data_IF_406411353159
#
_entry.id   IF_406411353159
#
_cell.length_a   1.000
_cell.length_b   1.000
_cell.length_c   1.000
_cell.angle_alpha   90.00
_cell.angle_beta   90.00
_cell.angle_gamma   90.00
#
_symmetry.space_group_name_H-M   'P 1'
#
loop_
_entity.id
_entity.type
_entity.pdbx_description
1 polymer ?
#
# COMPACT_ATOMS: atom_id res chain seq x y z
N UNK A 1 -73.96 44.23 -23.32
CA UNK A 1 -72.54 44.34 -23.86
C UNK A 1 -71.82 43.59 -22.21
N UNK A 2 -72.46 44.02 -20.98
CA UNK A 2 -71.76 43.56 -20.07
C UNK A 2 -71.54 42.39 -19.58
N UNK A 3 -72.50 41.29 -20.23
CA UNK A 3 -72.69 40.10 -19.82
C UNK A 3 -71.97 39.03 -20.08
N UNK A 4 -71.14 39.37 -21.69
CA UNK A 4 -69.79 38.53 -22.03
C UNK A 4 -68.73 38.98 -21.46
N UNK A 5 -68.70 39.72 -20.52
CA UNK A 5 -67.37 40.29 -20.29
C UNK A 5 -66.82 39.71 -18.92
N UNK A 6 -68.08 39.31 -18.04
CA UNK A 6 -68.07 39.12 -17.19
C UNK A 6 -68.29 37.13 -16.91
N UNK A 7 -68.95 36.63 -17.38
CA UNK A 7 -68.16 35.14 -18.33
C UNK A 7 -66.86 35.03 -18.83
N UNK A 8 -66.18 35.91 -19.73
CA UNK A 8 -65.35 35.60 -19.98
C UNK A 8 -63.66 35.84 -18.49
N UNK A 9 -64.30 36.72 -18.18
CA UNK A 9 -63.30 36.77 -16.55
C UNK A 9 -63.84 35.88 -15.76
N UNK A 10 -64.60 35.05 -15.80
CA UNK A 10 -64.76 34.50 -14.67
C UNK A 10 -64.39 32.69 -15.10
N UNK A 11 -64.33 32.90 -16.56
CA UNK A 11 -64.20 31.63 -17.25
C UNK A 11 -62.12 31.70 -17.44
N UNK A 12 -61.55 32.88 -17.64
CA UNK A 12 -60.41 33.20 -16.90
C UNK A 12 -59.78 33.06 -15.87
N UNK A 13 -60.72 33.59 -14.78
CA UNK A 13 -60.03 33.08 -13.46
C UNK A 13 -60.01 31.51 -12.87
N UNK A 14 -60.98 30.94 -13.66
CA UNK A 14 -61.11 28.92 -13.35
C UNK A 14 -60.05 29.15 -14.26
N UNK A 15 -60.15 29.06 -15.45
CA UNK A 15 -58.43 28.73 -16.08
C UNK A 15 -57.33 28.66 -15.62
N UNK A 16 -56.71 29.74 -14.99
CA UNK A 16 -55.68 30.18 -14.21
C UNK A 16 -55.82 29.59 -13.05
N UNK A 17 -56.54 29.37 -12.34
CA UNK A 17 -56.65 28.62 -11.01
C UNK A 17 -56.98 26.89 -11.27
N UNK A 18 -57.10 26.08 -12.28
CA UNK A 18 -57.14 25.53 -13.05
C UNK A 18 -54.97 24.88 -13.53
N UNK A 19 -54.90 26.19 -14.38
CA UNK A 19 -53.18 25.82 -14.23
C UNK A 19 -52.51 25.82 -13.05
N UNK A 20 -52.71 26.98 -12.09
CA UNK A 20 -52.12 27.05 -11.13
C UNK A 20 -52.27 25.60 -10.20
N UNK A 21 -53.31 25.04 -9.48
CA UNK A 21 -53.74 23.87 -9.34
C UNK A 21 -53.07 22.38 -10.16
N UNK A 22 -53.03 22.71 -11.07
CA UNK A 22 -52.65 21.62 -12.11
C UNK A 22 -50.56 21.60 -11.97
N UNK A 23 -50.10 22.64 -12.05
CA UNK A 23 -48.99 23.24 -11.67
C UNK A 23 -48.38 22.53 -10.03
N UNK A 24 -49.38 22.58 -9.55
CA UNK A 24 -49.31 22.17 -7.93
C UNK A 24 -49.24 21.00 -7.99
N UNK A 25 -50.61 19.66 -8.46
CA UNK A 25 -49.95 18.74 -8.99
C UNK A 25 -49.28 18.07 -9.39
N UNK A 26 -49.06 18.91 -10.70
CA UNK A 26 -47.42 18.20 -10.85
C UNK A 26 -46.04 18.37 -10.34
N UNK A 27 -46.12 19.40 -9.57
CA UNK A 27 -44.82 19.64 -8.43
C UNK A 27 -45.13 18.78 -7.25
N UNK A 28 -46.37 18.01 -6.83
CA UNK A 28 -46.75 17.37 -6.13
C UNK A 28 -46.45 15.81 -6.27
N UNK A 29 -46.27 15.34 -7.79
CA UNK A 29 -45.67 14.70 -8.63
C UNK A 29 -44.41 14.11 -8.74
N UNK A 30 -43.60 15.49 -9.46
CA UNK A 30 -42.55 15.02 -9.51
C UNK A 30 -41.91 14.58 -7.67
N UNK A 31 -42.46 15.19 -6.42
CA UNK A 31 -41.56 15.11 -5.40
C UNK A 31 -41.83 13.71 -5.14
N UNK A 32 -43.34 12.91 -5.41
CA UNK A 32 -43.82 11.93 -5.22
C UNK A 32 -42.76 11.12 -5.98
N UNK A 33 -42.30 11.33 -7.13
CA UNK A 33 -41.45 10.75 -7.89
C UNK A 33 -40.39 10.50 -7.83
N UNK A 34 -39.58 11.98 -7.45
CA UNK A 34 -38.39 12.26 -6.65
C UNK A 34 -38.05 11.13 -5.39
N UNK A 35 -38.94 10.84 -4.58
CA UNK A 35 -38.92 10.72 -3.30
C UNK A 35 -39.39 9.31 -3.27
N UNK A 36 -40.03 8.25 -4.28
CA UNK A 36 -40.41 7.37 -4.94
C UNK A 36 -38.49 6.47 -5.69
N UNK A 37 -38.07 7.62 -6.23
CA UNK A 37 -36.46 7.19 -7.06
C UNK A 37 -35.54 6.99 -5.53
N UNK A 38 -35.56 8.07 -4.33
CA UNK A 38 -34.79 7.93 -3.77
C UNK A 38 -35.08 6.63 -2.87
N UNK A 39 -36.35 6.05 -2.77
CA UNK A 39 -36.55 5.64 -1.30
C UNK A 39 -36.06 3.72 -2.87
N UNK A 40 -36.41 3.88 -3.91
CA UNK A 40 -35.86 2.91 -4.85
C UNK A 40 -34.37 2.63 -4.91
N UNK A 41 -33.65 3.87 -4.84
CA UNK A 41 -32.36 3.53 -4.76
C UNK A 41 -31.97 3.35 -3.88
N UNK A 42 -31.89 4.02 -2.53
CA UNK A 42 -32.07 3.19 -1.78
C UNK A 42 -32.26 1.95 -1.04
N UNK A 43 -33.54 1.05 -1.65
CA UNK A 43 -33.94 -0.41 -1.48
C UNK A 43 -32.89 -1.32 -2.53
N UNK A 44 -32.55 -0.33 -3.95
CA UNK A 44 -31.31 -1.28 -4.60
C UNK A 44 -30.08 -1.24 -4.18
N UNK A 45 -29.64 0.00 -3.58
CA UNK A 45 -28.52 -0.26 -2.69
C UNK A 45 -28.29 -0.72 -1.49
N UNK A 46 -29.36 -0.73 -0.59
CA UNK A 46 -29.22 -2.20 0.25
C UNK A 46 -29.14 -3.59 -0.11
N UNK A 47 -30.15 -3.76 -1.23
CA UNK A 47 -30.16 -5.29 -1.74
C UNK A 47 -28.65 -5.52 -2.49
N UNK A 48 -27.74 -4.44 -3.21
CA UNK A 48 -26.81 -4.98 -3.97
C UNK A 48 -25.77 -4.53 -3.05
N UNK A 49 -25.83 -3.66 -1.81
CA UNK A 49 -24.92 -3.99 -0.31
C UNK A 49 -24.69 -5.60 0.39
N UNK A 50 -26.35 -5.74 0.60
CA UNK A 50 -26.27 -7.06 0.88
C UNK A 50 -26.25 -8.00 0.38
N UNK A 51 -26.12 -7.82 -1.25
CA UNK A 51 -25.65 -9.05 -2.31
C UNK A 51 -24.25 -8.85 -2.43
N UNK A 52 -23.79 -7.75 -2.24
CA UNK A 52 -22.62 -7.61 -2.42
C UNK A 52 -21.77 -7.86 -0.94
N UNK A 53 -22.14 -7.48 0.32
CA UNK A 53 -21.45 -8.45 1.51
C UNK A 53 -21.59 -9.63 1.43
N UNK A 54 -22.79 -10.45 1.25
CA UNK A 54 -23.17 -11.73 0.59
C UNK A 54 -22.13 -12.57 -0.19
N UNK A 55 -21.38 -11.87 -0.95
CA UNK A 55 -20.81 -12.04 -2.04
C UNK A 55 -19.26 -12.35 -1.78
N UNK A 56 -18.91 -11.07 -0.75
CA UNK A 56 -18.00 -10.61 -0.59
C UNK A 56 -17.92 -11.56 0.55
N UNK A 57 -18.57 -11.77 1.60
CA UNK A 57 -19.12 -13.01 3.04
C UNK A 57 -18.85 -14.17 2.24
N UNK A 58 -19.84 -14.71 1.12
CA UNK A 58 -19.63 -16.03 0.46
C UNK A 58 -18.40 -16.19 -0.26
N UNK A 59 -17.22 -14.93 -0.65
CA UNK A 59 -15.78 -15.15 -1.29
C UNK A 59 -15.48 -15.64 0.23
N UNK A 60 -15.44 -14.65 1.40
CA UNK A 60 -15.00 -14.97 2.44
C UNK A 60 -15.74 -16.74 2.82
N UNK A 61 -16.21 -17.30 2.82
CA UNK A 61 -16.66 -18.38 3.23
C UNK A 61 -16.08 -19.57 2.17
N UNK A 62 -15.82 -18.86 1.10
CA UNK A 62 -15.53 -19.96 -0.15
C UNK A 62 -13.79 -19.95 0.40
N UNK A 63 -13.50 -19.30 1.28
CA UNK A 63 -12.07 -19.45 1.32
C UNK A 63 -11.74 -19.61 2.80
N UNK A 64 -12.83 -19.47 3.99
CA UNK A 64 -12.62 -19.78 5.11
C UNK A 64 -13.72 -20.33 5.59
N UNK A 65 -15.19 -20.69 5.10
CA UNK A 65 -16.41 -21.11 5.46
C UNK A 65 -16.70 -22.44 4.74
N UNK A 66 -16.01 -23.39 4.51
CA UNK A 66 -16.01 -24.60 4.49
C UNK A 66 -14.91 -25.59 6.02
N UNK A 67 -15.42 -25.83 6.67
CA UNK A 67 -14.98 -26.97 7.82
C UNK A 67 -14.60 -27.51 7.26
N UNK A 68 -13.18 -27.73 6.96
CA UNK A 68 -11.98 -28.59 6.48
C UNK A 68 -10.39 -28.11 6.46
N UNK A 69 -10.59 -26.83 6.94
CA UNK A 69 -9.41 -26.45 7.75
C UNK A 69 -9.10 -26.55 8.70
N UNK A 70 -8.21 -27.79 8.91
CA UNK A 70 -6.78 -28.18 9.70
C UNK A 70 -7.18 -29.45 10.42
N UNK A 71 -5.76 -30.01 9.62
CA UNK A 71 -6.19 -31.45 9.88
C UNK A 71 -5.80 -31.48 11.39
N UNK A 72 -6.21 -31.88 12.29
CA UNK A 72 -6.45 -32.14 13.62
C UNK A 72 -4.99 -32.62 14.22
N UNK A 73 -3.72 -31.88 13.99
CA UNK A 73 -2.70 -32.09 14.62
C UNK A 73 -2.54 -32.50 16.12
N UNK A 74 -2.37 -33.70 16.31
CA UNK A 74 -2.16 -34.24 17.83
C UNK A 74 -0.52 -34.39 18.54
N UNK A 75 -0.26 -34.33 19.42
CA UNK A 75 0.70 -34.83 20.16
C UNK A 75 0.81 -36.06 19.81
N UNK A 76 2.37 -36.68 19.05
CA UNK A 76 2.40 -37.90 19.01
C UNK A 76 2.62 -39.14 20.27
N UNK A 77 3.07 -37.97 21.22
CA UNK A 77 3.25 -38.53 22.46
C UNK A 77 2.04 -38.29 23.56
N UNK A 78 1.11 -38.84 24.37
CA UNK A 78 0.25 -38.59 25.49
C UNK A 78 0.63 -37.65 26.10
N UNK A 79 2.23 -37.63 26.55
CA UNK A 79 2.39 -37.06 27.63
C UNK A 79 2.92 -35.87 27.73
N UNK A 80 2.79 -34.95 26.69
CA UNK A 80 3.72 -33.92 26.70
C UNK A 80 3.26 -32.82 25.69
N UNK A 81 3.77 -31.62 26.00
CA UNK A 81 3.56 -30.10 24.67
C UNK A 81 4.43 -30.47 23.75
N UNK A 82 5.84 -30.99 23.93
CA UNK A 82 6.90 -31.29 23.71
C UNK A 82 7.63 -31.91 22.91
N UNK A 83 6.23 -31.88 22.23
CA UNK A 83 6.72 -33.57 21.04
C UNK A 83 6.76 -33.36 19.83
N UNK A 84 6.87 -34.13 18.57
CA UNK A 84 6.61 -33.96 17.07
C UNK A 84 4.54 -34.30 16.83
N UNK A 85 4.48 -33.46 16.92
CA UNK A 85 2.76 -33.74 15.89
C UNK A 85 2.57 -34.73 14.96
N UNK A 86 1.40 -34.99 14.68
CA UNK A 86 1.06 -36.18 14.35
C UNK A 86 -0.70 -35.80 13.41
N UNK A 87 -0.73 -35.72 13.01
CA UNK A 87 -2.15 -36.38 11.95
C UNK A 87 -3.02 -37.44 12.56
N UNK A 88 -2.28 -38.82 12.72
CA UNK A 88 -2.60 -40.14 13.04
C UNK A 88 -1.55 -40.62 14.07
N UNK A 89 -1.28 -40.71 14.94
CA UNK A 89 -0.51 -41.99 15.79
C UNK A 89 -0.67 -43.07 15.26
N UNK A 90 -1.83 -43.60 14.64
CA UNK A 90 -1.52 -45.62 14.50
C UNK A 90 -1.00 -44.95 12.88
N UNK A 91 -0.66 -44.34 11.80
CA UNK A 91 -0.38 -44.14 10.75
C UNK A 91 1.36 -43.31 10.98
N UNK A 92 1.77 -42.94 12.09
CA UNK A 92 3.31 -42.72 11.93
C UNK A 92 4.04 -43.74 11.86
N UNK A 93 5.19 -42.96 11.25
CA UNK A 93 6.59 -43.94 10.50
C UNK A 93 7.67 -43.87 11.84
N UNK A 94 7.14 -43.42 13.08
CA UNK A 94 8.16 -43.07 13.74
C UNK A 94 9.22 -42.16 13.45
N UNK A 95 9.32 -41.98 12.24
CA UNK A 95 10.98 -41.09 12.05
C UNK A 95 10.22 -39.34 11.90
N UNK A 96 9.48 -38.89 12.92
CA UNK A 96 9.27 -37.20 12.94
C UNK A 96 10.73 -36.88 14.00
N UNK A 97 11.12 -36.08 13.80
CA UNK A 97 12.09 -35.35 14.74
C UNK A 97 11.59 -34.18 15.66
N UNK A 98 12.20 -34.68 16.72
CA UNK A 98 11.29 -33.28 17.76
C UNK A 98 12.21 -32.45 17.90
N UNK A 99 12.04 -31.45 16.87
CA UNK A 99 12.87 -30.02 17.65
C UNK A 99 12.75 -29.26 18.83
N UNK A 100 11.74 -29.64 19.72
CA UNK A 100 11.94 -29.07 21.23
C UNK A 100 13.42 -29.84 21.86
N UNK A 101 13.70 -31.23 21.23
CA UNK A 101 15.04 -32.05 21.64
C UNK A 101 16.38 -31.17 21.14
N UNK A 102 16.12 -30.52 20.29
CA UNK A 102 16.88 -29.71 19.12
C UNK A 102 16.93 -28.35 19.98
N UNK A 103 16.46 -28.04 20.39
CA UNK A 103 16.13 -26.46 21.16
C UNK A 103 17.10 -26.97 22.35
N UNK A 104 18.00 -25.61 22.40
CA UNK A 104 18.62 -25.72 24.09
C UNK A 104 17.91 -25.18 24.62
N UNK A 105 17.40 -25.78 26.11
CA UNK A 105 17.50 -25.78 27.10
C UNK A 105 17.81 -25.05 27.74
N UNK A 106 17.91 -23.60 27.89
CA UNK A 106 19.11 -23.20 28.82
C UNK A 106 17.66 -22.59 29.55
N UNK A 107 18.68 -22.59 31.23
CA UNK A 107 17.81 -22.27 32.43
C UNK A 107 17.87 -21.05 32.75
N UNK A 108 18.59 -20.25 31.66
CA UNK A 108 18.04 -18.48 31.85
C UNK A 108 17.44 -17.61 30.63
N UNK A 109 16.62 -16.88 30.84
CA UNK A 109 15.82 -16.12 29.98
C UNK A 109 16.73 -16.06 29.12
N UNK A 110 15.89 -16.74 27.93
CA UNK A 110 16.54 -16.37 26.26
C UNK A 110 17.03 -15.33 26.19
N UNK A 111 16.40 -14.31 26.25
CA UNK A 111 16.70 -12.70 25.96
C UNK A 111 17.80 -12.32 26.53
N UNK A 112 18.55 -12.84 27.64
CA UNK A 112 19.84 -12.91 28.36
C UNK A 112 21.27 -12.79 27.58
N UNK A 113 21.39 -14.02 26.97
CA UNK A 113 22.22 -14.82 26.38
C UNK A 113 22.46 -13.92 25.15
N UNK A 114 21.88 -13.76 24.45
CA UNK A 114 22.43 -12.66 22.71
C UNK A 114 22.75 -11.50 22.60
N UNK A 115 22.33 -10.44 23.84
CA UNK A 115 22.18 -9.29 23.58
C UNK A 115 22.76 -8.59 24.38
N UNK A 116 24.22 -8.05 24.17
CA UNK A 116 25.23 -7.60 24.86
C UNK A 116 24.27 -6.36 25.27
N UNK A 117 23.68 -5.70 26.24
CA UNK A 117 23.18 -4.68 26.66
C UNK A 117 24.10 -3.26 26.71
N UNK A 118 25.35 -3.41 27.18
CA UNK A 118 26.24 -2.71 27.57
C UNK A 118 27.14 -2.36 26.33
N UNK A 119 27.40 -3.37 25.27
CA UNK A 119 27.49 -3.07 24.11
C UNK A 119 26.61 -1.86 23.08
N UNK A 120 25.41 -2.64 23.32
CA UNK A 120 24.40 -1.65 22.68
C UNK A 120 24.16 0.02 22.83
N UNK A 121 24.59 0.09 24.44
CA UNK A 121 24.29 1.22 25.21
C UNK A 121 25.58 2.00 24.54
N UNK A 122 26.71 1.73 24.74
CA UNK A 122 27.75 2.06 24.12
C UNK A 122 27.96 2.79 22.54
N UNK A 123 26.99 2.05 21.82
CA UNK A 123 26.15 2.55 20.38
C UNK A 123 26.45 3.92 19.98
N UNK A 124 26.69 4.34 19.15
CA UNK A 124 26.52 5.91 18.98
C UNK A 124 24.61 6.02 18.57
N UNK A 125 24.02 7.31 18.17
CA UNK A 125 22.43 7.54 18.15
C UNK A 125 23.01 7.63 16.54
N UNK A 126 23.49 7.90 15.63
CA UNK A 126 23.32 8.19 14.15
C UNK A 126 24.63 7.66 13.86
N UNK A 127 24.80 6.94 12.55
CA UNK A 127 25.90 6.40 11.05
C UNK A 127 25.66 7.10 10.12
N UNK A 128 26.37 7.74 10.33
CA UNK A 128 26.14 9.17 8.61
C UNK A 128 26.42 7.72 7.51
N UNK A 129 25.78 8.27 6.31
CA UNK A 129 26.38 7.33 5.00
C UNK A 129 26.77 8.25 4.43
N UNK A 130 26.81 7.82 3.15
CA UNK A 130 27.44 8.82 1.85
C UNK A 130 25.83 9.12 1.12
N UNK A 131 26.33 9.79 0.35
CA UNK A 131 24.39 10.03 -0.43
C UNK A 131 25.28 9.35 -2.17
N UNK A 132 23.99 8.79 -2.56
CA UNK A 132 23.79 7.43 -3.40
C UNK A 132 23.14 8.24 -4.51
N UNK A 133 23.47 7.89 -5.65
CA UNK A 133 22.70 8.07 -6.69
C UNK A 133 22.61 6.55 -8.20
N UNK A 134 21.37 6.24 -7.84
CA UNK A 134 21.28 5.08 -8.40
C UNK A 134 20.29 5.48 -9.83
N UNK A 135 20.91 4.91 -10.89
CA UNK A 135 20.49 4.91 -12.24
C UNK A 135 19.46 4.46 -12.11
N UNK A 136 18.42 5.19 -13.59
CA UNK A 136 17.10 4.30 -13.89
C UNK A 136 17.47 2.94 -13.95
N UNK A 137 16.74 2.46 -13.98
CA UNK A 137 16.75 0.55 -14.21
C UNK A 137 15.27 0.79 -15.69
N UNK A 138 15.76 0.13 -16.36
CA UNK A 138 14.45 -0.30 -17.79
C UNK A 138 13.59 -0.70 -16.99
N UNK A 139 12.17 -1.43 -17.76
CA UNK A 139 11.69 -2.10 -17.72
C UNK A 139 12.08 -3.34 -16.62
N UNK A 140 11.53 -3.45 -15.28
CA UNK A 140 11.73 -3.77 -14.20
C UNK A 140 11.21 -5.33 -15.24
N UNK A 141 11.76 -6.48 -15.35
CA UNK A 141 11.66 -7.75 -15.06
C UNK A 141 11.51 -7.60 -13.58
N UNK A 142 11.03 -9.22 -13.08
CA UNK A 142 10.99 -9.41 -11.77
C UNK A 142 12.81 -9.80 -11.02
N UNK A 143 13.57 -10.22 -12.55
CA UNK A 143 15.12 -11.00 -12.35
C UNK A 143 15.65 -9.59 -12.44
N UNK A 144 15.18 -8.20 -12.10
CA UNK A 144 16.31 -7.18 -12.39
C UNK A 144 16.17 -6.93 -10.66
N UNK A 145 17.88 -6.77 -10.09
CA UNK A 145 18.24 -6.75 -9.14
C UNK A 145 18.33 -4.88 -8.78
N UNK A 146 17.59 -4.66 -7.99
CA UNK A 146 17.41 -3.02 -7.40
C UNK A 146 18.65 -2.72 -6.42
N UNK A 147 18.93 -1.77 -6.17
CA UNK A 147 19.55 -0.76 -5.30
C UNK A 147 19.24 -1.09 -3.70
N UNK A 148 20.66 -1.22 -2.77
CA UNK A 148 20.58 -1.61 -1.58
C UNK A 148 20.76 -0.26 -1.20
N UNK A 149 19.63 0.35 0.34
CA UNK A 149 20.20 0.57 1.18
C UNK A 149 20.19 -0.02 2.45
N UNK A 150 21.30 0.05 3.42
CA UNK A 150 21.60 -0.93 4.42
C UNK A 150 22.13 0.12 5.61
N UNK A 151 21.69 -0.24 7.06
CA UNK A 151 21.56 0.55 8.37
C UNK A 151 23.14 -1.35 8.74
N UNK A 152 23.70 -1.12 9.74
CA UNK A 152 24.53 -2.13 10.31
C UNK A 152 23.08 -2.71 11.46
N UNK A 153 23.15 -3.82 12.18
CA UNK A 153 22.43 -4.47 13.32
C UNK A 153 22.41 -3.24 14.27
N UNK A 154 21.08 -3.32 14.77
CA UNK A 154 20.81 -2.18 15.85
C UNK A 154 20.40 -0.71 15.46
N UNK A 155 20.19 -0.54 14.19
CA UNK A 155 19.99 0.64 13.20
C UNK A 155 18.60 0.31 12.10
N UNK A 156 18.08 1.46 12.47
CA UNK A 156 17.03 1.72 11.02
C UNK A 156 17.40 2.67 10.36
N UNK A 157 17.30 2.82 8.81
CA UNK A 157 17.29 3.72 7.54
C UNK A 157 16.17 5.41 8.15
N UNK A 158 16.76 6.35 8.24
CA UNK A 158 16.03 7.49 8.34
C UNK A 158 16.76 8.50 6.52
N UNK A 159 15.39 8.81 5.94
CA UNK A 159 15.96 9.18 4.68
C UNK A 159 16.08 10.88 4.98
N UNK A 160 17.02 11.54 4.57
CA UNK A 160 16.88 12.93 4.61
C UNK A 160 16.89 13.49 3.23
N UNK A 161 16.82 13.29 2.16
CA UNK A 161 16.64 13.93 0.75
C UNK A 161 16.28 12.61 -0.23
N UNK A 162 15.38 12.28 -1.03
CA UNK A 162 14.96 11.79 -2.17
C UNK A 162 14.73 12.56 -2.99
N UNK A 163 15.42 12.41 -4.39
CA UNK A 163 14.71 12.86 -5.24
C UNK A 163 14.95 12.39 -6.57
N UNK A 164 13.70 12.36 -7.35
CA UNK A 164 13.85 11.49 -8.63
C UNK A 164 14.37 11.83 -10.06
N UNK A 165 15.07 12.15 -11.02
CA UNK A 165 15.51 12.98 -12.35
C UNK A 165 16.98 13.40 -12.71
N UNK A 166 17.25 14.36 -13.05
CA UNK A 166 18.69 14.56 -13.25
C UNK A 166 19.00 15.90 -12.94
N UNK A 167 20.07 16.41 -12.72
CA UNK A 167 20.44 17.48 -11.94
C UNK A 167 20.70 18.64 -13.89
N UNK A 168 21.16 20.05 -13.48
CA UNK A 168 21.67 20.92 -14.31
C UNK A 168 23.24 20.48 -14.28
N UNK A 169 23.15 20.17 -15.43
CA UNK A 169 24.83 20.19 -15.77
C UNK A 169 25.67 18.96 -15.27
N UNK A 170 24.94 17.90 -14.55
CA UNK A 170 25.25 16.86 -14.05
C UNK A 170 26.21 15.53 -15.15
N UNK A 171 27.05 15.72 -15.10
CA UNK A 171 28.02 15.06 -16.10
C UNK A 171 28.96 13.85 -15.24
N UNK A 172 28.55 13.18 -14.11
CA UNK A 172 29.26 12.42 -13.25
C UNK A 172 28.34 11.31 -13.26
N UNK A 173 27.12 11.58 -12.68
CA UNK A 173 26.11 10.50 -12.38
C UNK A 173 25.97 9.51 -13.14
N UNK A 174 25.07 8.48 -13.65
CA UNK A 174 24.65 7.68 -14.49
C UNK A 174 25.06 8.11 -15.99
N UNK A 175 25.81 8.17 -16.41
CA UNK A 175 26.28 8.42 -17.88
C UNK A 175 26.86 6.88 -18.47
N UNK A 176 26.51 6.16 -17.79
CA UNK A 176 26.45 4.51 -18.88
C UNK A 176 24.99 3.93 -18.81
N UNK A 177 24.64 3.30 -19.32
CA UNK A 177 23.24 2.17 -19.34
C UNK A 177 23.62 1.12 -18.36
N UNK A 178 22.48 0.38 -18.73
CA UNK A 178 22.25 -0.86 -17.82
C UNK A 178 23.16 -1.96 -18.40
N UNK A 179 23.50 -2.04 -19.52
CA UNK A 179 24.28 -2.50 -20.45
C UNK A 179 26.15 -2.14 -20.06
N UNK A 180 26.46 -0.83 -19.43
CA UNK A 180 27.43 -0.25 -19.09
C UNK A 180 28.14 0.82 -20.66
N UNK A 181 27.24 0.82 -21.51
CA UNK A 181 27.37 1.68 -22.46
C UNK A 181 27.46 2.61 -22.34
N UNK A 182 28.37 3.93 -22.99
CA UNK A 182 28.10 5.34 -22.56
C UNK A 182 27.02 5.82 -23.24
N UNK A 183 26.42 6.95 -22.27
CA UNK A 183 25.12 7.67 -22.53
C UNK A 183 25.91 9.08 -24.07
N UNK A 184 25.01 9.35 -24.78
CA UNK A 184 25.13 10.07 -25.61
C UNK A 184 25.00 12.04 -24.84
N UNK A 185 25.65 12.59 -25.07
CA UNK A 185 25.35 14.52 -24.24
C UNK A 185 24.25 14.12 -24.39
N UNK A 186 23.74 13.98 -25.05
CA UNK A 186 21.79 14.85 -25.28
C UNK A 186 21.08 14.09 -24.45
N UNK A 187 21.75 12.46 -23.98
CA UNK A 187 20.66 11.83 -22.58
C UNK A 187 21.49 12.20 -21.29
N UNK A 188 22.34 12.91 -21.12
CA UNK A 188 22.78 13.55 -19.79
C UNK A 188 22.81 14.90 -19.36
N UNK A 189 23.21 15.79 -20.59
CA UNK A 189 22.94 17.06 -20.35
C UNK A 189 21.91 17.53 -20.26
N UNK A 190 21.32 18.45 -19.10
CA UNK A 190 20.23 19.39 -19.18
C UNK A 190 20.62 20.62 -18.88
N UNK A 191 20.00 21.74 -19.27
CA UNK A 191 20.22 23.23 -18.52
C UNK A 191 19.70 23.43 -16.92
N UNK A 192 18.40 23.01 -17.08
CA UNK A 192 17.49 23.25 -15.78
C UNK A 192 17.72 21.68 -15.05
N UNK A 193 17.27 21.60 -13.44
CA UNK A 193 16.87 20.49 -12.61
C UNK A 193 15.59 20.46 -13.38
N UNK A 194 15.60 18.81 -13.43
CA UNK A 194 14.64 18.24 -14.29
C UNK A 194 14.08 17.33 -13.06
N UNK A 195 14.60 16.90 -11.57
CA UNK A 195 14.11 16.32 -10.77
C UNK A 195 13.44 16.71 -9.87
N UNK A 196 12.33 15.70 -9.42
CA UNK A 196 11.16 15.40 -8.54
C UNK A 196 11.57 15.34 -7.04
N UNK A 197 10.63 15.91 -6.40
CA UNK A 197 10.72 15.37 -4.97
C UNK A 197 10.45 14.18 -4.88
N UNK A 198 11.46 12.88 -4.50
CA UNK A 198 10.87 11.69 -4.30
C UNK A 198 10.88 11.41 -2.82
N UNK A 199 11.08 12.54 -1.91
CA UNK A 199 11.42 11.87 -0.71
C UNK A 199 10.09 11.26 -0.01
N UNK A 200 8.76 11.25 -0.32
CA UNK A 200 7.85 10.97 0.26
C UNK A 200 7.45 9.13 -0.01
N UNK A 201 8.08 8.93 -1.16
CA UNK A 201 7.96 7.53 -1.73
C UNK A 201 9.27 6.88 -1.43
N UNK A 202 10.01 7.20 -1.34
CA UNK A 202 11.56 6.51 -0.71
C UNK A 202 11.29 5.92 0.69
N UNK A 203 10.57 7.41 1.48
CA UNK A 203 9.94 7.05 3.09
C UNK A 203 9.16 5.41 3.49
N UNK A 204 8.64 5.62 2.17
CA UNK A 204 6.94 4.88 2.50
C UNK A 204 7.89 3.66 2.43
N UNK A 205 8.68 3.19 1.47
CA UNK A 205 9.57 2.28 0.81
C UNK A 205 10.84 1.72 2.40
N UNK A 206 11.41 2.82 2.47
CA UNK A 206 12.75 2.37 3.84
C UNK A 206 12.76 2.94 4.93
N UNK A 207 11.78 4.08 5.06
CA UNK A 207 11.93 5.01 6.38
C UNK A 207 11.74 3.75 7.75
N UNK A 208 12.60 3.40 8.81
CA UNK A 208 12.68 2.35 9.85
C UNK A 208 12.96 1.03 9.65
N UNK A 209 13.45 0.94 8.50
CA UNK A 209 14.15 -0.75 8.14
C UNK A 209 15.20 -0.75 8.35
N UNK A 210 15.61 -1.98 8.15
CA UNK A 210 17.03 -1.99 8.48
C UNK A 210 18.12 -2.61 6.85
N UNK A 211 17.07 -2.47 5.82
CA UNK A 211 17.49 -2.79 4.46
C UNK A 211 16.35 -2.40 4.09
N UNK A 212 16.52 -1.69 2.92
CA UNK A 212 15.72 -1.32 1.50
C UNK A 212 16.19 -1.44 0.25
N UNK A 213 14.97 -2.21 -0.89
CA UNK A 213 15.71 -2.42 -2.33
C UNK A 213 14.57 -1.07 -2.76
N UNK A 214 15.46 -0.57 -3.85
CA UNK A 214 14.98 0.70 -4.66
C UNK A 214 14.79 0.16 -6.19
N UNK A 215 14.15 0.33 -7.06
CA UNK A 215 13.97 0.48 -8.22
C UNK A 215 13.65 1.50 -9.33
N UNK A 216 14.72 2.60 -8.75
CA UNK A 216 14.50 3.83 -9.53
C UNK A 216 13.51 3.60 -11.22
N UNK A 217 12.58 3.85 -11.67
CA UNK A 217 11.98 3.72 -12.70
C UNK A 217 11.14 4.67 -12.83
N UNK A 218 10.96 5.34 -14.65
CA UNK A 218 9.85 6.83 -14.46
C UNK A 218 8.08 6.18 -13.85
N UNK A 219 7.60 4.99 -14.41
CA UNK A 219 6.42 4.65 -13.74
C UNK A 219 6.25 4.73 -12.66
N UNK A 220 7.11 4.29 -11.64
CA UNK A 220 7.03 4.38 -10.58
C UNK A 220 6.94 5.75 -10.05
N UNK A 221 8.53 6.71 -10.03
CA UNK A 221 8.28 7.59 -8.92
C UNK A 221 7.56 8.66 -10.06
N UNK A 222 7.69 8.78 -11.10
CA UNK A 222 7.18 9.75 -12.31
C UNK A 222 8.11 11.08 -12.43
N UNK A 223 8.11 11.44 -13.57
CA UNK A 223 9.08 12.68 -13.98
C UNK A 223 8.90 13.29 -15.10
N UNK A 224 9.39 14.57 -15.53
CA UNK A 224 9.35 15.53 -16.60
C UNK A 224 10.34 15.73 -17.01
N UNK A 225 11.55 14.96 -17.20
CA UNK A 225 12.91 15.03 -17.62
C UNK A 225 12.69 14.16 -19.18
N UNK A 226 12.39 14.24 -19.98
CA UNK A 226 11.94 14.17 -21.26
C UNK A 226 13.25 13.84 -21.82
N UNK A 227 13.73 12.35 -22.84
CA UNK A 227 14.44 11.92 -23.24
C UNK A 227 16.21 12.17 -22.83
N UNK A 228 16.04 12.28 -21.18
CA UNK A 228 17.41 11.92 -20.37
C UNK A 228 17.24 11.16 -19.56
N UNK A 229 18.45 10.55 -19.56
CA UNK A 229 18.77 9.34 -18.71
C UNK A 229 18.57 9.81 -17.05
N UNK A 230 17.98 9.24 -16.55
CA UNK A 230 17.66 9.72 -15.15
C UNK A 230 18.16 8.79 -13.68
N UNK A 231 18.33 9.21 -12.80
CA UNK A 231 18.48 8.48 -11.52
C UNK A 231 17.74 9.27 -10.62
N UNK A 232 17.71 8.28 -9.40
CA UNK A 232 17.13 8.31 -8.06
C UNK A 232 18.82 9.03 -6.90
N UNK A 233 18.38 10.08 -6.99
CA UNK A 233 19.36 10.68 -5.61
C UNK A 233 18.75 10.51 -4.45
N UNK A 234 19.59 9.81 -3.47
CA UNK A 234 19.16 9.53 -2.24
C UNK A 234 20.54 9.92 -0.92
N UNK A 235 19.40 10.66 0.09
CA UNK A 235 20.70 10.64 1.26
C UNK A 235 20.06 10.40 2.39
N UNK A 236 20.61 9.35 3.05
CA UNK A 236 20.14 8.94 4.22
C UNK A 236 21.07 8.46 5.72
N UNK A 237 20.91 8.11 6.77
CA UNK A 237 21.31 8.25 7.85
C UNK A 237 20.72 6.60 8.43
N UNK A 238 21.46 5.91 9.48
CA UNK A 238 20.99 5.10 10.42
C UNK A 238 20.73 5.35 11.75
N UNK A 239 19.82 5.38 12.25
CA UNK A 239 19.23 5.95 13.41
C UNK A 239 19.40 4.01 14.17
N UNK A 240 20.04 4.85 15.55
CA UNK A 240 19.77 3.33 16.42
C UNK A 240 18.71 3.50 16.62
N UNK A 241 17.91 1.88 17.23
CA UNK A 241 16.61 2.08 16.97
C UNK A 241 16.22 2.17 18.76
N UNK A 242 15.31 2.49 18.51
CA UNK A 242 14.40 2.43 20.20
C UNK A 242 13.93 1.47 20.08
N UNK A 243 14.54 0.60 21.10
CA UNK A 243 14.00 -0.81 21.74
C UNK A 243 12.99 -0.62 22.55
N UNK A 244 11.36 -0.35 22.35
CA UNK A 244 10.26 -0.01 23.41
C UNK A 244 10.49 -1.38 24.17
N UNK A 245 10.31 -1.13 25.13
CA UNK A 245 10.48 -2.26 26.31
C UNK A 245 8.57 -1.94 26.76
#
# INVERSE_FOLDING_TARGET
MADRTLLLNSDRRKRNRNRKVNKLKSGLLIIFLLSFITLLSRYVTEVFLEKNINYFMKSKDGIYGKEEMFIRFMPLYNNGTKGPITINRKLDDGRKFNIYSMMRETNESFESSFYDQEAFKKLKNVVKKDEEYFCEIGLPSEAFEGYYLTCPTHYTIAIDKAAYGRYKSDRTHCIKDYKGEYLANSRIETSKDCGINALGKVKELCEGRTECNLKPNSSFFGSHCENLYKYLHVKYHCVKDKVSY
#
